data_IF_610551096906
#
_entry.id   IF_610551096906
#
_cell.length_a   1.000
_cell.length_b   1.000
_cell.length_c   1.000
_cell.angle_alpha   90.00
_cell.angle_beta   90.00
_cell.angle_gamma   90.00
#
_symmetry.space_group_name_H-M   'P 1'
#
loop_
_entity.id
_entity.type
_entity.pdbx_description
1 polymer ?
#
# COMPACT_ATOMS: atom_id res chain seq x y z
N UNK A 1 19.39 -1.61 -11.61
CA UNK A 1 18.65 -0.93 -10.72
C UNK A 1 17.65 -1.53 -9.78
N UNK A 2 17.83 -2.73 -9.17
CA UNK A 2 16.74 -3.25 -7.99
C UNK A 2 15.50 -2.23 -7.58
N UNK A 3 14.13 -2.85 -7.40
CA UNK A 3 12.86 -1.92 -6.91
C UNK A 3 13.06 -3.03 -5.90
N UNK A 4 12.23 -2.21 -5.23
CA UNK A 4 10.77 -3.67 -4.30
C UNK A 4 9.75 -2.44 -3.42
N UNK A 5 8.87 -2.88 -3.68
CA UNK A 5 7.79 -2.41 -2.70
C UNK A 5 7.22 -3.08 -1.43
N UNK A 6 6.56 -2.21 -0.72
CA UNK A 6 5.95 -2.79 0.41
C UNK A 6 4.32 -2.49 0.09
N UNK A 7 3.15 -3.01 0.26
CA UNK A 7 2.00 -2.87 0.63
C UNK A 7 1.21 -3.61 1.47
N UNK A 8 1.72 -3.29 2.79
CA UNK A 8 0.88 -2.94 3.84
C UNK A 8 -0.90 -3.45 4.23
N UNK A 9 -1.06 -4.35 4.39
CA UNK A 9 -2.74 -4.57 4.57
C UNK A 9 -3.70 -3.33 5.50
N UNK A 10 -4.25 -2.49 5.01
CA UNK A 10 -5.40 -1.70 6.19
C UNK A 10 -4.42 -0.37 6.47
N UNK A 11 -3.39 -0.11 6.43
CA UNK A 11 -1.92 0.51 7.31
C UNK A 11 -0.67 0.64 6.20
N UNK A 12 -0.25 1.62 7.04
CA UNK A 12 1.38 1.62 6.35
C UNK A 12 1.99 1.85 7.08
N UNK A 13 2.15 1.05 8.02
CA UNK A 13 3.01 0.98 9.64
C UNK A 13 4.50 0.60 9.71
N UNK A 14 4.83 -0.41 8.48
CA UNK A 14 5.60 -0.95 8.03
C UNK A 14 7.08 0.70 7.40
N UNK A 15 6.37 1.48 6.67
CA UNK A 15 7.01 2.04 5.40
C UNK A 15 7.95 2.90 5.66
N UNK A 16 8.34 3.25 7.25
CA UNK A 16 8.94 4.38 7.78
C UNK A 16 10.51 3.43 7.24
N UNK A 17 10.41 2.62 7.98
CA UNK A 17 11.33 1.25 8.46
C UNK A 17 11.58 0.42 7.19
N UNK A 18 11.15 -0.35 6.44
CA UNK A 18 11.16 -0.72 5.10
C UNK A 18 11.69 0.97 4.59
N UNK A 19 11.33 1.60 4.22
CA UNK A 19 12.20 2.51 3.76
C UNK A 19 13.64 2.71 3.65
N UNK A 20 13.76 2.87 4.52
CA UNK A 20 15.27 2.74 5.51
C UNK A 20 16.41 2.20 4.69
N UNK A 21 15.89 0.71 5.45
CA UNK A 21 16.45 -0.87 4.91
C UNK A 21 16.38 -0.91 3.41
N UNK A 22 15.76 -0.22 2.57
CA UNK A 22 16.07 -0.48 1.13
C UNK A 22 16.96 0.43 0.75
N UNK A 23 16.89 1.61 0.63
CA UNK A 23 17.44 2.94 0.67
C UNK A 23 19.23 2.25 1.35
N UNK A 24 19.20 1.68 2.90
CA UNK A 24 20.75 1.29 3.26
C UNK A 24 21.45 0.14 2.49
N UNK A 25 20.38 -0.68 1.63
CA UNK A 25 20.70 -1.58 0.81
C UNK A 25 21.37 -1.13 -0.16
N UNK A 26 20.63 -0.32 -0.67
CA UNK A 26 21.25 0.41 -2.22
C UNK A 26 20.10 -0.15 -3.32
N UNK A 27 18.77 -0.87 -2.78
CA UNK A 27 17.13 -1.04 -3.91
C UNK A 27 16.12 0.33 -3.35
N UNK A 28 15.89 0.32 -4.78
CA UNK A 28 14.97 1.75 -5.08
C UNK A 28 13.72 1.06 -3.80
N UNK A 29 13.74 2.01 -2.81
CA UNK A 29 12.06 1.53 -1.91
C UNK A 29 11.19 2.18 -3.12
N UNK A 30 9.66 1.18 -2.96
CA UNK A 30 8.26 1.78 -3.82
C UNK A 30 7.67 1.75 -2.47
N UNK A 31 6.24 2.69 -2.21
CA UNK A 31 5.73 2.66 -1.01
C UNK A 31 4.18 2.65 -1.90
N UNK A 32 3.40 1.66 -0.77
CA UNK A 32 2.07 1.04 -1.37
C UNK A 32 1.41 0.58 -0.23
N UNK A 33 -0.04 0.31 -0.58
CA UNK A 33 -0.79 0.28 0.26
C UNK A 33 -1.64 -1.20 -0.37
N UNK A 34 -2.14 -1.90 0.34
CA UNK A 34 -3.31 -3.11 0.15
C UNK A 34 -4.32 -2.31 1.38
N UNK A 35 -5.05 -2.05 0.52
CA UNK A 35 -6.62 -1.62 0.72
C UNK A 35 -7.82 -2.52 0.43
N UNK A 36 -8.64 -2.97 1.66
CA UNK A 36 -10.09 -3.12 1.27
C UNK A 36 -11.24 -2.19 0.76
N UNK A 37 -11.81 -2.43 -0.40
CA UNK A 37 -12.66 -1.26 -0.87
C UNK A 37 -14.29 -2.69 -1.46
N UNK A 38 -15.14 -0.95 -1.62
CA UNK A 38 -16.44 -1.64 -1.81
C UNK A 38 -16.61 -0.72 -2.97
N UNK A 39 -18.15 -1.13 -3.82
CA UNK A 39 -18.63 -0.76 -4.73
C UNK A 39 -19.40 0.80 -4.44
N UNK A 40 -20.19 0.69 -3.61
CA UNK A 40 -21.01 1.57 -3.03
C UNK A 40 -20.97 1.98 -1.28
N UNK A 41 -20.66 3.49 -1.11
CA UNK A 41 -20.00 3.91 0.84
C UNK A 41 -21.40 4.01 1.14
N UNK A 42 -22.83 4.38 0.50
CA UNK A 42 -24.13 4.26 0.89
C UNK A 42 -25.19 3.07 0.75
N UNK A 43 -24.27 1.92 0.54
CA UNK A 43 -25.27 0.66 0.95
C UNK A 43 -25.09 0.54 1.60
N UNK A 44 -26.76 0.44 2.71
CA UNK A 44 -27.45 0.13 3.69
C UNK A 44 -26.85 -1.30 4.24
N UNK A 45 -27.07 -2.19 2.84
CA UNK A 45 -26.22 -3.54 3.34
C UNK A 45 -24.57 -3.23 3.10
N UNK A 46 -24.21 -3.19 4.24
CA UNK A 46 -23.06 -3.03 4.55
C UNK A 46 -21.97 -4.31 4.77
N UNK A 47 -22.53 -5.37 4.20
CA UNK A 47 -21.58 -6.75 4.09
C UNK A 47 -21.08 -6.86 3.07
N UNK A 48 -20.01 -6.92 1.92
CA UNK A 48 -18.77 -7.32 2.29
C UNK A 48 -17.73 -6.83 1.71
N UNK A 49 -16.16 -6.27 1.85
CA UNK A 49 -15.35 -5.90 1.42
C UNK A 49 -15.51 -6.76 0.08
N UNK A 50 -15.09 -6.34 -1.17
CA UNK A 50 -15.77 -6.82 -2.67
C UNK A 50 -14.37 -7.54 -2.92
N UNK A 51 -12.97 -7.05 -2.59
CA UNK A 51 -11.59 -7.41 -2.75
C UNK A 51 -10.84 -6.27 -2.11
N UNK A 52 -9.39 -6.54 -2.53
CA UNK A 52 -8.63 -5.92 -2.15
C UNK A 52 -8.30 -5.10 -3.12
N UNK A 53 -7.49 -3.49 -3.40
CA UNK A 53 -6.74 -3.12 -4.30
C UNK A 53 -5.27 -2.94 -4.17
N UNK A 54 -4.37 -2.97 -4.56
CA UNK A 54 -2.91 -2.73 -4.32
C UNK A 54 -2.80 -1.13 -5.20
N UNK A 55 -2.64 -0.19 -3.93
CA UNK A 55 -1.98 1.25 -4.38
C UNK A 55 -0.92 2.12 -4.35
N UNK A 56 0.35 1.73 -5.07
CA UNK A 56 1.36 2.40 -5.47
C UNK A 56 1.51 4.04 -5.89
N UNK A 57 2.60 4.62 -4.77
CA UNK A 57 3.14 6.08 -5.31
C UNK A 57 3.83 6.05 -5.91
N UNK A 58 3.62 7.01 -7.14
CA UNK A 58 4.11 6.86 -8.78
C UNK A 58 5.32 8.19 -7.61
N UNK A 59 5.22 9.14 -7.27
CA UNK A 59 5.69 10.32 -6.43
C UNK A 59 5.23 10.87 -5.29
N UNK A 60 6.25 11.76 -4.79
CA UNK A 60 5.57 12.56 -3.63
C UNK A 60 4.63 13.55 -4.11
N UNK A 61 4.28 14.18 -4.72
CA UNK A 61 2.87 14.52 -4.79
C UNK A 61 1.88 13.92 -5.54
#
# INVERSE_FOLDING_TARGET
MDAITITDYNGMYGMVKFYQLAKDAGIKPIIGVELGFVMDINSQFSEQQIGNIVIIAKSKE
#
